data_IF_915128766788
#
_entry.id   IF_915128766788
#
_cell.length_a   1.000
_cell.length_b   1.000
_cell.length_c   1.000
_cell.angle_alpha   90.00
_cell.angle_beta   90.00
_cell.angle_gamma   90.00
#
_symmetry.space_group_name_H-M   'P 1'
#
loop_
_entity.id
_entity.type
_entity.pdbx_description
1 polymer ?
#
# COMPACT_ATOMS: atom_id res chain seq x y z
N UNK A 1 -11.11 -15.51 -16.30
CA UNK A 1 -11.43 -16.98 -15.50
C UNK A 1 -10.87 -16.72 -14.53
N UNK A 2 -11.45 -17.26 -13.15
CA UNK A 2 -10.76 -17.08 -12.39
C UNK A 2 -9.98 -18.45 -11.90
N UNK A 3 -9.02 -18.50 -11.54
CA UNK A 3 -8.39 -19.63 -11.51
C UNK A 3 -8.34 -19.89 -9.69
N UNK A 4 -9.82 -20.35 -9.49
CA UNK A 4 -9.35 -21.27 -7.66
C UNK A 4 -8.64 -21.96 -7.56
N UNK A 5 -7.34 -21.72 -6.78
CA UNK A 5 -6.38 -22.59 -6.66
C UNK A 5 -6.95 -23.11 -5.20
N UNK A 6 -7.55 -24.46 -5.17
CA UNK A 6 -8.53 -25.27 -4.24
C UNK A 6 -6.48 -25.85 -3.66
N UNK A 7 -5.97 -25.02 -3.04
CA UNK A 7 -4.93 -25.67 -2.07
C UNK A 7 -5.45 -27.19 -1.17
N UNK A 8 -5.24 -27.89 -1.64
CA UNK A 8 -5.74 -29.29 -1.16
C UNK A 8 -5.68 -29.30 0.94
N UNK A 9 -4.59 -28.38 1.45
CA UNK A 9 -4.28 -27.71 2.62
C UNK A 9 -4.62 -26.89 3.46
N UNK A 10 -5.31 -27.31 4.86
CA UNK A 10 -5.74 -26.93 5.47
C UNK A 10 -5.03 -25.73 6.09
N UNK A 11 -5.43 -24.56 6.66
CA UNK A 11 -4.86 -23.53 6.51
C UNK A 11 -4.78 -22.86 7.92
N UNK A 12 -4.35 -22.74 8.67
CA UNK A 12 -4.50 -21.85 9.86
C UNK A 12 -3.75 -20.73 10.34
N UNK A 13 -4.10 -19.69 10.17
CA UNK A 13 -3.74 -18.27 9.98
C UNK A 13 -3.58 -17.69 11.72
N UNK A 14 -2.17 -17.77 12.05
CA UNK A 14 -2.01 -17.28 13.63
C UNK A 14 -1.49 -15.93 13.70
N UNK A 15 -2.23 -14.89 14.03
CA UNK A 15 -1.71 -13.45 14.25
C UNK A 15 -0.26 -13.85 15.11
N UNK A 16 1.11 -13.25 14.84
CA UNK A 16 1.81 -13.38 15.95
C UNK A 16 1.79 -11.73 16.24
N UNK A 17 1.21 -11.52 17.35
CA UNK A 17 1.21 -10.99 18.52
C UNK A 17 1.86 -9.95 18.90
N UNK A 18 2.30 -8.70 18.85
CA UNK A 18 3.37 -8.44 19.76
C UNK A 18 3.25 -7.92 21.29
N UNK A 19 3.99 -8.17 21.79
CA UNK A 19 4.04 -8.35 23.82
C UNK A 19 4.54 -6.77 23.90
N UNK A 20 5.42 -5.89 22.50
CA UNK A 20 5.10 -4.87 23.22
C UNK A 20 4.08 -3.64 23.92
N UNK A 21 4.25 -3.08 24.56
CA UNK A 21 3.35 -2.33 24.96
C UNK A 21 3.90 -0.89 24.33
N UNK A 22 2.28 -0.75 24.23
CA UNK A 22 1.64 0.79 23.40
C UNK A 22 1.52 1.89 24.91
N UNK A 23 2.75 2.85 24.73
CA UNK A 23 2.69 3.17 26.10
C UNK A 23 2.87 4.84 25.21
N UNK A 24 1.62 5.48 24.99
CA UNK A 24 1.47 6.89 24.57
C UNK A 24 1.76 8.13 25.77
N UNK A 25 2.36 8.80 26.11
CA UNK A 25 2.71 9.69 26.96
C UNK A 25 1.39 10.91 26.71
N UNK A 26 0.71 11.38 27.71
CA UNK A 26 -0.03 12.14 27.54
C UNK A 26 0.65 13.84 26.86
N UNK A 27 1.81 13.87 27.09
CA UNK A 27 2.73 14.79 25.97
C UNK A 27 2.89 14.39 24.58
N UNK A 28 3.42 13.61 24.50
CA UNK A 28 2.96 13.05 23.26
C UNK A 28 1.72 13.01 22.73
N UNK A 29 0.74 12.43 23.15
CA UNK A 29 -0.58 12.63 22.61
C UNK A 29 -1.19 14.00 22.16
N UNK A 30 -1.17 15.06 23.12
CA UNK A 30 -0.85 16.06 23.14
C UNK A 30 -0.56 16.64 21.59
N UNK A 31 0.49 16.50 21.31
CA UNK A 31 0.90 16.73 19.63
C UNK A 31 0.30 16.39 18.83
N UNK A 32 -0.56 15.52 18.81
CA UNK A 32 -1.37 14.73 17.82
C UNK A 32 -2.78 15.90 17.46
N UNK A 33 -2.93 15.84 16.06
CA UNK A 33 -4.33 17.03 16.07
C UNK A 33 -5.23 15.97 16.08
N UNK A 34 -6.32 16.85 17.31
CA UNK A 34 -7.75 15.79 17.09
C UNK A 34 -8.95 16.38 16.11
N UNK A 35 -10.00 15.11 15.90
CA UNK A 35 -9.84 13.91 16.00
C UNK A 35 -8.77 12.94 15.61
N UNK A 36 -8.11 11.85 16.31
CA UNK A 36 -7.39 10.89 15.75
C UNK A 36 -7.65 9.57 15.10
N UNK A 37 -7.62 9.74 14.31
CA UNK A 37 -7.77 7.99 13.13
C UNK A 37 -6.51 7.42 13.63
N UNK A 38 -6.84 5.80 14.81
CA UNK A 38 -6.61 4.87 15.27
C UNK A 38 -6.13 3.72 14.08
N UNK A 39 -4.48 3.42 13.98
CA UNK A 39 -4.32 2.44 12.78
C UNK A 39 -3.45 1.53 13.41
N UNK A 40 -2.87 0.27 12.65
CA UNK A 40 -2.24 -0.40 13.45
C UNK A 40 -1.72 -1.33 12.57
N UNK A 41 -0.29 -1.70 12.35
CA UNK A 41 -0.32 -3.17 12.22
C UNK A 41 -0.78 -4.45 12.14
N UNK A 42 -0.72 -5.54 11.71
CA UNK A 42 -1.33 -5.97 12.21
C UNK A 42 -1.05 -7.30 13.78
N UNK A 43 0.35 -6.99 14.23
CA UNK A 43 0.89 -7.66 15.22
C UNK A 43 0.70 -6.68 16.25
N UNK A 44 -0.13 -5.18 16.43
CA UNK A 44 -0.43 -3.96 17.21
C UNK A 44 -1.79 -4.06 17.15
N UNK A 45 -2.55 -4.62 16.19
CA UNK A 45 -4.18 -4.39 16.23
C UNK A 45 -4.53 -4.75 17.01
N UNK A 46 -4.61 -5.32 17.96
CA UNK A 46 -4.96 -5.43 19.52
C UNK A 46 -4.91 -4.82 20.70
N UNK A 47 -3.80 -3.42 20.56
CA UNK A 47 -3.78 -2.17 21.29
C UNK A 47 -4.59 -0.93 20.91
N UNK A 48 -5.38 -1.15 19.88
CA UNK A 48 -6.21 -0.02 19.22
C UNK A 48 -7.29 0.40 20.59
N UNK A 49 -7.88 -0.68 20.82
CA UNK A 49 -9.11 -0.36 22.05
C UNK A 49 -8.67 0.22 22.87
N UNK A 50 -8.15 -0.27 23.86
CA UNK A 50 -7.29 0.00 25.55
C UNK A 50 -6.86 1.71 24.67
N UNK A 51 -6.22 1.83 23.71
CA UNK A 51 -5.95 3.24 23.51
C UNK A 51 -6.95 4.16 22.80
N UNK A 52 -8.04 3.41 22.11
CA UNK A 52 -9.52 4.13 22.05
C UNK A 52 -10.17 4.51 23.39
N UNK A 53 -10.39 3.43 24.12
CA UNK A 53 -11.23 4.11 25.56
C UNK A 53 -10.36 4.88 26.33
N UNK A 54 -9.09 4.90 26.39
CA UNK A 54 -7.98 6.12 27.05
C UNK A 54 -8.47 7.33 26.58
N UNK A 55 -8.74 7.75 24.97
CA UNK A 55 -9.18 8.76 24.06
C UNK A 55 -10.05 8.79 23.76
N UNK A 56 -11.47 8.36 24.24
CA UNK A 56 -12.48 8.14 23.62
C UNK A 56 -13.33 9.57 22.97
N UNK A 57 -12.98 10.96 23.79
CA UNK A 57 -13.40 11.73 23.02
C UNK A 57 -12.90 12.43 21.72
N UNK A 58 -11.25 11.95 21.78
CA UNK A 58 -10.71 12.40 20.71
C UNK A 58 -9.84 11.44 19.67
N UNK A 59 -10.37 10.38 19.44
CA UNK A 59 -10.04 9.15 18.69
C UNK A 59 -11.19 8.36 18.09
N UNK A 60 -10.67 7.97 17.09
CA UNK A 60 -11.72 6.84 16.12
C UNK A 60 -11.00 6.11 15.72
N UNK A 61 -11.82 5.01 15.71
CA UNK A 61 -11.13 3.07 15.89
C UNK A 61 -10.88 2.93 13.74
N UNK A 62 -9.83 2.90 13.59
CA UNK A 62 -9.81 2.54 11.97
C UNK A 62 -9.33 1.20 11.43
N UNK A 63 -8.70 0.90 12.66
CA UNK A 63 -8.12 -0.58 12.43
C UNK A 63 -6.89 -0.61 11.50
N UNK A 64 -6.88 -2.47 10.97
CA UNK A 64 -5.78 -2.49 10.39
C UNK A 64 -5.10 -2.02 8.77
N UNK A 65 -3.91 -1.44 9.09
CA UNK A 65 -3.18 -1.49 7.81
C UNK A 65 -2.06 -2.12 7.37
N UNK A 66 -1.84 -2.36 5.95
CA UNK A 66 -0.90 -2.58 5.75
C UNK A 66 0.19 -2.04 4.70
N UNK A 67 1.48 -1.93 4.56
CA UNK A 67 2.26 -1.27 3.33
C UNK A 67 1.12 -1.02 2.02
N UNK A 68 0.86 -2.08 1.89
CA UNK A 68 -0.03 -1.91 0.31
C UNK A 68 -1.17 -1.29 0.29
N UNK A 69 -2.01 -1.50 1.32
CA UNK A 69 -3.17 -1.23 2.08
C UNK A 69 -3.77 -0.23 3.15
N UNK A 70 -4.63 0.71 2.84
CA UNK A 70 -4.91 1.84 3.52
C UNK A 70 -6.82 1.85 3.74
N UNK A 71 -7.19 1.10 3.42
CA UNK A 71 -8.99 1.26 3.21
C UNK A 71 -8.98 1.77 5.18
N UNK A 72 -9.00 1.15 5.99
CA UNK A 72 -9.13 1.12 7.09
C UNK A 72 -8.85 2.79 7.61
N UNK A 73 -8.17 3.53 7.09
CA UNK A 73 -7.71 5.21 6.87
C UNK A 73 -8.80 5.71 6.20
N UNK A 74 -9.25 5.06 4.53
CA UNK A 74 -10.07 5.54 4.19
C UNK A 74 -11.23 5.48 4.23
N UNK A 75 -12.27 4.57 5.23
CA UNK A 75 -13.27 5.08 6.00
C UNK A 75 -13.05 5.91 6.87
N UNK A 76 -12.63 6.14 7.58
CA UNK A 76 -12.69 7.17 8.47
C UNK A 76 -12.14 8.54 8.22
N UNK A 77 -11.93 8.40 6.62
CA UNK A 77 -11.59 9.99 6.42
C UNK A 77 -11.88 11.05 6.78
N UNK A 78 -13.23 11.19 6.81
CA UNK A 78 -13.74 12.14 6.64
C UNK A 78 -14.22 12.71 8.63
N UNK A 79 -13.82 12.12 9.26
CA UNK A 79 -14.10 12.05 10.74
C UNK A 79 -13.20 12.19 11.23
N UNK A 80 -11.68 12.65 11.05
CA UNK A 80 -10.49 13.15 11.42
C UNK A 80 -9.84 13.99 11.06
N UNK A 81 -9.18 14.65 11.68
CA UNK A 81 -7.86 15.32 11.26
C UNK A 81 -6.44 15.03 11.30
N UNK A 82 -6.31 13.82 12.09
CA UNK A 82 -4.60 13.31 11.68
C UNK A 82 -5.17 11.85 12.04
N UNK A 83 -3.94 10.94 12.01
CA UNK A 83 -3.86 9.63 12.11
C UNK A 83 -2.70 9.70 12.96
N UNK A 84 -2.88 8.39 13.73
CA UNK A 84 -1.59 7.86 14.26
C UNK A 84 -1.73 5.83 13.90
N UNK A 85 -0.61 5.64 13.79
CA UNK A 85 -0.18 4.58 13.14
C UNK A 85 0.18 3.72 14.09
N UNK A 86 0.16 2.69 14.83
CA UNK A 86 0.57 1.95 15.62
C UNK A 86 1.83 1.12 14.58
N UNK A 87 3.13 0.95 14.46
CA UNK A 87 3.83 0.23 13.92
C UNK A 87 5.47 0.49 14.17
N UNK A 88 6.46 -0.18 13.36
CA UNK A 88 8.05 -0.33 13.26
C UNK A 88 8.25 0.51 12.15
N UNK A 89 8.83 1.76 12.19
CA UNK A 89 9.14 2.39 10.85
C UNK A 89 7.69 2.79 10.59
N UNK A 90 8.01 3.59 8.76
CA UNK A 90 6.91 4.43 8.60
C UNK A 90 6.71 3.58 6.90
N UNK A 91 6.78 2.31 6.77
CA UNK A 91 5.92 1.36 6.04
C UNK A 91 4.80 1.66 5.62
N UNK A 92 4.18 1.59 7.07
CA UNK A 92 2.12 1.64 7.03
C UNK A 92 2.20 2.81 7.24
N UNK A 93 3.10 3.70 6.93
CA UNK A 93 2.02 5.09 7.56
C UNK A 93 2.29 5.74 5.90
N UNK A 94 3.42 5.66 5.53
CA UNK A 94 3.31 6.14 3.92
C UNK A 94 2.37 6.20 2.93
N UNK A 95 1.45 4.90 2.52
CA UNK A 95 0.23 5.01 2.16
C UNK A 95 -0.93 5.79 2.63
N UNK A 96 -1.02 5.52 4.09
CA UNK A 96 -2.69 6.73 4.55
C UNK A 96 -1.82 7.79 4.17
N UNK A 97 -0.51 8.42 4.42
CA UNK A 97 -0.28 9.91 4.20
C UNK A 97 -0.45 10.65 3.15
N UNK A 98 -0.44 9.36 1.81
CA UNK A 98 -0.53 9.69 0.20
C UNK A 98 -2.11 9.50 -0.47
N UNK A 99 -2.68 8.64 0.47
CA UNK A 99 -4.31 8.67 -0.08
C UNK A 99 -5.06 9.36 0.94
N UNK A 100 -4.71 9.76 1.98
CA UNK A 100 -5.67 10.78 2.90
C UNK A 100 -5.31 12.09 2.97
N UNK A 101 -4.09 12.38 2.17
CA UNK A 101 -3.43 13.80 2.47
C UNK A 101 -3.75 14.49 3.62
N UNK A 102 -3.92 13.73 5.03
CA UNK A 102 -3.53 14.63 6.29
C UNK A 102 -2.13 14.09 6.96
N UNK A 103 -1.76 14.99 7.93
CA UNK A 103 -1.13 14.21 9.06
C UNK A 103 -0.96 13.05 9.56
N UNK A 104 0.22 12.29 9.59
CA UNK A 104 0.17 11.03 9.63
C UNK A 104 1.49 10.91 10.82
N UNK A 105 0.76 10.58 12.21
CA UNK A 105 2.07 10.48 12.92
C UNK A 105 2.26 8.55 13.46
N UNK A 106 3.86 8.09 13.77
CA UNK A 106 3.66 6.88 14.08
C UNK A 106 4.20 6.77 15.39
N UNK A 107 4.04 5.85 16.23
CA UNK A 107 4.24 5.41 17.11
C UNK A 107 5.18 3.95 17.16
N UNK A 108 5.95 3.65 17.33
CA UNK A 108 7.29 2.24 17.05
C UNK A 108 7.08 1.89 18.61
N UNK A 109 6.20 0.97 18.69
CA UNK A 109 6.15 -0.13 20.21
C UNK A 109 7.88 -0.23 20.86
N UNK A 110 8.42 -0.56 19.65
CA UNK A 110 9.80 -0.92 19.88
C UNK A 110 10.90 -0.13 20.45
N UNK A 111 10.93 1.08 19.76
CA UNK A 111 11.87 2.40 20.24
C UNK A 111 10.99 2.89 21.22
N UNK A 112 9.45 3.31 21.23
CA UNK A 112 8.74 3.92 22.25
C UNK A 112 8.68 5.23 21.96
N UNK A 113 8.81 5.57 20.89
CA UNK A 113 8.76 6.75 20.52
C UNK A 113 7.48 7.42 19.62
N UNK A 114 7.13 8.58 19.62
CA UNK A 114 6.09 9.01 18.45
C UNK A 114 7.28 10.02 17.55
N UNK A 115 6.45 9.67 16.11
CA UNK A 115 7.20 10.20 15.16
C UNK A 115 6.23 11.14 14.24
N UNK A 116 6.45 11.90 13.45
CA UNK A 116 5.73 11.95 12.27
C UNK A 116 6.12 12.12 11.11
N UNK A 117 5.40 11.07 10.34
CA UNK A 117 5.37 10.75 8.66
C UNK A 117 6.52 12.13 7.93
N UNK A 118 7.82 11.63 7.82
CA UNK A 118 8.50 12.72 6.92
C UNK A 118 8.11 13.36 5.84
N UNK A 119 7.20 14.49 5.58
CA UNK A 119 6.67 14.92 3.99
C UNK A 119 7.54 14.58 3.20
N UNK A 120 8.95 15.05 3.49
CA UNK A 120 10.10 14.60 2.06
C UNK A 120 10.21 13.03 1.76
N UNK A 121 9.54 12.35 2.52
CA UNK A 121 9.86 10.91 1.85
C UNK A 121 8.58 10.80 1.09
N UNK A 122 7.93 10.78 1.35
CA UNK A 122 6.26 10.76 0.59
C UNK A 122 6.46 11.45 -0.78
N UNK A 123 7.13 12.91 -0.41
CA UNK A 123 7.27 13.46 -1.73
C UNK A 123 8.41 12.84 -2.66
N UNK A 124 9.32 12.22 -2.14
CA UNK A 124 10.41 11.90 -2.78
C UNK A 124 9.04 10.40 -3.41
N UNK A 125 8.48 9.67 -2.92
CA UNK A 125 8.07 8.56 -3.37
C UNK A 125 7.01 8.88 -4.91
N UNK A 126 6.16 9.97 -4.60
CA UNK A 126 5.53 11.01 -5.74
C UNK A 126 6.16 11.05 -6.70
N UNK A 127 7.53 11.70 -6.31
CA UNK A 127 8.30 12.00 -7.31
C UNK A 127 9.00 10.79 -8.34
N UNK A 128 9.07 9.56 -7.49
CA UNK A 128 9.39 8.64 -8.76
C UNK A 128 8.16 8.37 -9.34
N UNK A 129 6.92 8.14 -8.29
CA UNK A 129 6.51 7.75 -9.37
C UNK A 129 5.42 8.78 -10.87
N UNK A 130 5.99 9.58 -10.59
CA UNK A 130 5.43 10.84 -11.41
C UNK A 130 6.69 10.55 -13.00
N UNK A 131 8.03 10.43 -12.61
CA UNK A 131 8.94 10.15 -13.28
C UNK A 131 8.58 8.79 -14.12
N UNK A 132 7.95 7.80 -13.44
CA UNK A 132 7.94 6.43 -14.03
C UNK A 132 6.50 6.30 -15.03
N UNK A 133 5.36 7.39 -14.70
CA UNK A 133 4.39 7.54 -15.53
C UNK A 133 4.81 8.25 -16.84
N UNK A 134 5.67 9.33 -16.40
CA UNK A 134 6.32 10.51 -17.81
C UNK A 134 6.94 9.28 -18.90
N UNK A 135 7.72 8.15 -18.50
CA UNK A 135 8.46 7.26 -18.94
C UNK A 135 7.26 6.04 -19.41
N UNK A 136 6.48 5.98 -18.73
CA UNK A 136 5.53 4.92 -19.69
C UNK A 136 4.63 5.71 -20.85
N UNK A 137 4.77 6.86 -20.62
CA UNK A 137 3.92 7.52 -21.83
C UNK A 137 4.61 7.98 -23.08
N UNK A 138 5.74 8.02 -22.66
CA UNK A 138 7.33 8.06 -23.80
C UNK A 138 8.03 6.72 -24.18
N UNK A 139 7.52 5.98 -23.41
CA UNK A 139 8.22 4.08 -24.11
C UNK A 139 6.76 3.86 -25.01
N UNK A 140 8.15 2.79 -26.01
CA UNK A 140 7.00 2.12 -27.22
C UNK A 140 7.21 0.79 -26.57
N UNK A 141 8.05 0.12 -26.26
CA UNK A 141 7.96 -1.41 -25.39
C UNK A 141 8.15 -1.27 -24.17
N UNK A 142 7.19 -2.10 -23.52
CA UNK A 142 5.82 -1.95 -22.14
C UNK A 142 6.89 -3.11 -21.53
N UNK A 143 7.16 -3.88 -20.72
CA UNK A 143 7.19 -4.44 -20.02
C UNK A 143 6.42 -5.06 -18.34
N UNK A 144 5.53 -5.77 -19.27
CA UNK A 144 4.57 -6.03 -17.79
C UNK A 144 4.72 -7.19 -17.04
N UNK A 145 4.97 -7.00 -15.20
CA UNK A 145 5.48 -7.73 -14.26
C UNK A 145 4.26 -8.56 -13.65
N UNK A 146 4.43 -9.62 -13.45
CA UNK A 146 3.24 -10.71 -13.45
C UNK A 146 4.01 -11.34 -12.36
N UNK A 147 3.65 -11.12 -10.63
CA UNK A 147 4.05 -12.13 -9.91
C UNK A 147 3.08 -13.81 -10.29
N UNK A 148 3.71 -14.96 -9.95
CA UNK A 148 2.97 -16.21 -9.62
C UNK A 148 2.75 -16.63 -7.95
N UNK A 149 3.23 -15.13 -7.09
CA UNK A 149 2.99 -15.55 -6.30
C UNK A 149 1.22 -15.78 -5.85
N UNK A 150 0.52 -16.85 -4.38
CA UNK A 150 -0.85 -16.38 -4.11
C UNK A 150 -0.67 -15.02 -3.45
N UNK A 151 -2.07 -14.52 -3.92
CA UNK A 151 -2.26 -13.00 -3.17
C UNK A 151 -1.63 -11.56 -4.44
N UNK A 152 -0.49 -12.28 -5.27
CA UNK A 152 -0.41 -10.63 -6.14
C UNK A 152 -0.41 -11.34 -6.96
N UNK A 153 -0.74 -12.60 -7.70
CA UNK A 153 -1.10 -12.96 -9.25
C UNK A 153 -1.97 -12.77 -9.91
N UNK A 154 -1.71 -11.39 -11.12
CA UNK A 154 -3.33 -11.15 -11.50
C UNK A 154 -2.92 -11.28 -12.79
N UNK A 155 -2.28 -12.45 -13.79
CA UNK A 155 -2.57 -12.28 -15.33
C UNK A 155 -3.69 -11.54 -15.59
N UNK A 156 -5.35 -11.78 -15.37
CA UNK A 156 -5.97 -11.47 -16.21
C UNK A 156 -6.19 -9.84 -16.12
N UNK A 157 -5.51 -8.96 -14.89
CA UNK A 157 -5.39 -7.67 -15.27
C UNK A 157 -4.55 -7.18 -15.91
N UNK A 158 -3.20 -7.73 -16.41
CA UNK A 158 -2.69 -7.78 -17.37
C UNK A 158 -2.85 -8.04 -18.44
N UNK A 159 -3.79 -8.97 -19.02
CA UNK A 159 -4.15 -9.47 -20.90
C UNK A 159 -5.06 -8.25 -20.51
N UNK A 160 -6.15 -8.00 -19.56
CA UNK A 160 -6.96 -6.80 -20.20
C UNK A 160 -6.35 -5.58 -20.34
N UNK A 161 -5.40 -5.26 -19.14
CA UNK A 161 -3.94 -4.09 -19.71
C UNK A 161 -3.84 -4.42 -21.17
N UNK A 162 -3.46 -5.16 -21.93
CA UNK A 162 -2.56 -5.56 -22.93
C UNK A 162 -4.06 -4.81 -24.24
N UNK A 163 -5.00 -5.45 -23.81
CA UNK A 163 -6.17 -5.20 -24.83
C UNK A 163 -6.51 -3.34 -25.01
N UNK A 164 -6.41 -2.66 -23.96
CA UNK A 164 -7.14 -1.23 -23.70
C UNK A 164 -5.57 -0.33 -23.60
N UNK A 165 -4.61 -0.47 -23.43
CA UNK A 165 -3.01 -0.04 -23.76
C UNK A 165 -3.04 0.86 -25.53
N UNK A 166 -2.64 1.93 -25.65
CA UNK A 166 -2.34 2.54 -27.11
C UNK A 166 -1.47 1.03 -27.83
N UNK A 167 -2.11 0.89 -29.29
CA UNK A 167 -1.89 -0.21 -29.82
C UNK A 167 -0.49 0.44 -30.61
N UNK A 168 -0.01 1.50 -30.93
CA UNK A 168 1.28 1.75 -30.83
C UNK A 168 2.79 1.34 -30.29
N UNK A 169 2.02 0.65 -28.89
CA UNK A 169 2.88 0.03 -27.27
C UNK A 169 2.54 -1.37 -27.81
N UNK A 170 3.79 -1.56 -28.21
CA UNK A 170 4.07 -3.22 -27.65
C UNK A 170 4.67 -3.87 -26.72
N UNK A 171 3.45 -4.87 -26.07
CA UNK A 171 3.76 -5.09 -24.75
C UNK A 171 4.45 -6.97 -24.65
N UNK A 172 5.27 -6.82 -23.78
CA UNK A 172 5.92 -8.46 -23.34
C UNK A 172 5.36 -8.26 -21.38
N UNK A 173 4.98 -9.74 -21.07
CA UNK A 173 4.41 -10.15 -20.03
C UNK A 173 6.21 -11.24 -19.29
N UNK A 174 6.24 -10.76 -18.29
CA UNK A 174 7.30 -11.14 -17.95
C UNK A 174 6.52 -11.72 -16.29
N UNK A 175 6.72 -13.18 -16.39
CA UNK A 175 6.24 -13.98 -14.73
C UNK A 175 7.41 -14.35 -14.09
N UNK A 176 7.07 -14.18 -12.81
CA UNK A 176 8.19 -14.42 -11.95
C UNK A 176 7.54 -14.22 -10.39
N UNK A 177 8.79 -15.30 -10.24
CA UNK A 177 8.28 -15.67 -8.19
C UNK A 177 8.74 -14.63 -7.84
N UNK A 178 9.59 -14.26 -7.32
CA UNK A 178 10.54 -13.27 -6.76
C UNK A 178 10.75 -12.23 -7.66
N UNK A 179 10.83 -11.16 -7.42
CA UNK A 179 11.21 -10.13 -8.69
C UNK A 179 12.69 -9.53 -8.24
N UNK A 180 13.61 -9.75 -8.88
CA UNK A 180 15.15 -9.34 -8.81
C UNK A 180 15.37 -8.06 -9.88
N UNK A 181 14.79 -6.72 -9.03
CA UNK A 181 14.92 -5.77 -10.04
C UNK A 181 16.14 -5.58 -10.61
N UNK A 182 17.71 -5.67 -10.66
CA UNK A 182 18.78 -5.77 -11.28
C UNK A 182 18.83 -6.56 -12.59
N UNK A 183 17.48 -7.51 -12.55
CA UNK A 183 17.93 -8.85 -13.58
C UNK A 183 16.88 -7.68 -14.85
N UNK A 184 15.90 -6.80 -14.49
CA UNK A 184 15.25 -6.26 -15.19
C UNK A 184 16.44 -5.37 -16.72
N UNK A 185 17.23 -4.82 -16.20
CA UNK A 185 18.24 -4.67 -16.86
C UNK A 185 18.81 -5.67 -18.24
N UNK A 186 18.65 -6.98 -17.99
CA UNK A 186 18.89 -7.69 -18.93
C UNK A 186 17.88 -7.22 -20.45
N UNK A 187 17.05 -6.94 -20.16
CA UNK A 187 15.58 -6.73 -20.98
C UNK A 187 16.10 -5.16 -21.61
N UNK A 188 17.19 -4.88 -21.94
CA UNK A 188 17.34 -3.49 -22.79
C UNK A 188 16.68 -3.24 -23.38
N UNK A 189 15.55 -3.63 -24.34
CA UNK A 189 14.68 -3.35 -25.47
C UNK A 189 13.29 -2.47 -24.20
N UNK A 190 13.33 -2.48 -23.11
CA UNK A 190 11.92 -2.75 -22.33
C UNK A 190 12.41 -0.88 -21.75
N UNK A 191 11.59 -0.15 -22.20
CA UNK A 191 11.59 1.52 -22.30
C UNK A 191 10.93 1.51 -20.89
N UNK A 192 9.93 0.54 -20.76
CA UNK A 192 9.39 0.83 -18.58
C UNK A 192 8.61 -0.24 -18.67
N UNK A 193 8.44 0.04 -17.57
CA UNK A 193 8.33 -1.61 -16.62
C UNK A 193 6.76 -0.95 -15.93
N UNK A 194 5.40 -1.75 -16.48
CA UNK A 194 4.44 -1.56 -15.68
C UNK A 194 4.42 -2.87 -14.51
N UNK A 195 4.25 -2.33 -13.32
CA UNK A 195 3.63 -3.29 -12.50
C UNK A 195 2.48 -3.81 -12.24
N UNK A 196 2.08 -5.07 -12.27
CA UNK A 196 0.81 -5.57 -11.66
C UNK A 196 0.31 -6.72 -10.54
N UNK A 197 1.61 -6.37 -10.01
CA UNK A 197 1.59 -6.84 -8.54
C UNK A 197 1.65 -6.69 -7.13
N UNK A 198 2.29 -7.18 -6.34
CA UNK A 198 2.94 -6.12 -5.28
C UNK A 198 2.53 -4.36 -5.86
N UNK A 199 1.64 -3.27 -5.11
CA UNK A 199 2.06 -2.23 -5.40
C UNK A 199 2.90 -1.56 -4.58
N UNK A 200 3.98 -2.18 -3.88
CA UNK A 200 5.20 -1.72 -3.04
C UNK A 200 6.68 -1.69 -4.15
N UNK A 201 6.76 -2.54 -4.92
CA UNK A 201 7.96 -3.01 -5.92
C UNK A 201 8.02 -1.52 -6.48
N UNK A 202 7.34 -0.94 -7.07
CA UNK A 202 7.86 0.55 -7.53
C UNK A 202 7.76 1.63 -6.80
N UNK A 203 8.07 1.37 -5.68
CA UNK A 203 8.22 2.37 -4.68
C UNK A 203 9.85 2.65 -4.22
N UNK A 204 10.90 1.32 -5.26
CA UNK A 204 12.07 1.16 -5.05
C UNK A 204 12.76 2.03 -6.17
N UNK A 205 12.12 1.54 -7.59
CA UNK A 205 12.58 2.16 -8.63
C UNK A 205 12.03 3.25 -9.20
N UNK A 206 12.39 3.67 -10.31
CA UNK A 206 11.86 4.92 -11.18
C UNK A 206 11.21 4.51 -12.57
N UNK A 207 11.49 3.29 -13.03
CA UNK A 207 11.30 2.73 -13.87
C UNK A 207 10.29 1.62 -14.02
N UNK A 208 9.56 1.95 -12.77
CA UNK A 208 8.50 0.98 -13.00
C UNK A 208 7.23 1.87 -12.13
N UNK A 209 6.42 1.90 -12.71
CA UNK A 209 5.09 2.31 -12.30
C UNK A 209 4.09 1.43 -12.04
N UNK A 210 3.30 1.59 -10.89
CA UNK A 210 1.96 0.28 -10.84
C UNK A 210 1.15 0.84 -11.54
N UNK A 211 0.18 -0.24 -12.20
CA UNK A 211 -0.93 0.10 -13.38
C UNK A 211 -1.52 0.85 -12.41
N UNK A 212 -2.21 0.60 -11.67
CA UNK A 212 -3.13 1.87 -10.82
C UNK A 212 -2.63 3.50 -10.70
N UNK A 213 -1.64 3.45 -11.01
CA UNK A 213 -0.88 4.85 -10.74
C UNK A 213 -0.77 5.98 -12.76
N UNK A 214 -1.45 4.98 -13.44
CA UNK A 214 -1.79 5.53 -14.91
C UNK A 214 -2.86 5.69 -15.12
N UNK A 215 -3.52 6.82 -14.84
CA UNK A 215 -4.72 7.26 -14.66
C UNK A 215 -5.93 6.71 -15.74
N UNK A 216 -5.76 6.51 -17.27
CA UNK A 216 -6.43 5.51 -18.07
C UNK A 216 -6.69 3.92 -17.36
N UNK A 217 -6.08 3.73 -16.26
CA UNK A 217 -5.59 2.66 -16.00
C UNK A 217 -6.56 2.74 -14.35
N UNK A 218 -6.95 3.71 -13.74
CA UNK A 218 -7.15 3.74 -12.27
C UNK A 218 -8.11 2.77 -11.45
N UNK A 219 -8.74 2.41 -12.37
CA UNK A 219 -9.60 0.88 -12.34
C UNK A 219 -9.00 -0.15 -11.58
N UNK A 220 -8.08 -0.64 -12.32
CA UNK A 220 -7.31 -1.38 -12.11
C UNK A 220 -6.16 -1.44 -10.67
N UNK A 221 -6.21 -0.39 -10.15
CA UNK A 221 -5.44 -0.11 -8.84
C UNK A 221 -6.34 -1.23 -8.06
N UNK A 222 -5.80 -1.12 -6.86
CA UNK A 222 -6.54 -1.71 -5.58
C UNK A 222 -7.57 -1.03 -4.68
N UNK A 223 -8.33 0.03 -5.73
CA UNK A 223 -8.85 0.58 -4.78
C UNK A 223 -10.29 0.22 -5.10
N UNK A 224 -10.41 -0.49 -4.36
CA UNK A 224 -11.43 -1.53 -3.73
C UNK A 224 -13.02 -0.90 -3.64
N UNK A 225 -13.24 0.58 -3.69
CA UNK A 225 -13.68 1.35 -3.44
C UNK A 225 -14.69 1.59 -5.07
N UNK A 226 -15.73 0.60 -5.18
CA UNK A 226 -16.52 0.33 -5.97
C UNK A 226 -17.68 -0.19 -4.93
N UNK A 227 -18.98 0.50 -4.96
CA UNK A 227 -19.62 0.18 -4.30
C UNK A 227 -19.82 -0.21 -2.84
N UNK A 228 -18.92 -0.64 -1.72
CA UNK A 228 -18.96 -0.17 -0.36
C UNK A 228 -19.59 -1.67 -0.09
N UNK A 229 -18.95 -2.86 -0.74
CA UNK A 229 -19.40 -4.13 -0.26
C UNK A 229 -17.57 -4.68 -0.09
N UNK A 230 -17.05 -5.17 0.96
CA UNK A 230 -16.07 -5.99 1.00
C UNK A 230 -16.32 -7.21 0.57
N UNK A 231 -15.78 -8.08 -0.18
CA UNK A 231 -15.59 -9.41 -0.58
C UNK A 231 -14.44 -9.22 0.41
N UNK A 232 -14.90 -10.78 1.73
CA UNK A 232 -14.09 -11.14 2.39
C UNK A 232 -13.26 -12.04 2.26
N UNK A 233 -11.77 -12.10 2.15
CA UNK A 233 -11.19 -13.25 2.31
C UNK A 233 -11.40 -13.92 3.52
#
# INVERSE_FOLDING_TARGET
MTIKIKTGMKILHLHARSKAIVDITEEEWSKVPKPVGLLASIQHLHTLRELHEKHKNDSVLGGQVLGCRCEAAERINSKVKSYLVIATGYFHSQRVAMNTNKPVFVYDPIQKNLTKQPREQIERILKKRRTALTKFYAGKNIGILVSIKHGQCDINKALAFIKEIDKEKKAHIFAFDTLEIERLKDYNFIDCWVNTACNRIPDEKTNIIDIGDIPEFEKYSESWLKNGKMKRV
#
